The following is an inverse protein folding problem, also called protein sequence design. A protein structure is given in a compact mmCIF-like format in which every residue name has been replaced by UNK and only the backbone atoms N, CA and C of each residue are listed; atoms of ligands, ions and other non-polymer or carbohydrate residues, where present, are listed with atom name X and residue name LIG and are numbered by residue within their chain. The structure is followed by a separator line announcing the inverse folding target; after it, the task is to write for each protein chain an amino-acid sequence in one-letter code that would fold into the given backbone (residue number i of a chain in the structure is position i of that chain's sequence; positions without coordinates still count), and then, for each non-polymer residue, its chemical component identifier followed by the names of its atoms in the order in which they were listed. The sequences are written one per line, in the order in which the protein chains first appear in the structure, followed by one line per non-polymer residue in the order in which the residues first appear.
data_IF_404380285580
#
_entry.id   IF_404380285580
#
_cell.length_a   1.000
_cell.length_b   1.000
_cell.length_c   1.000
_cell.angle_alpha   90.00
_cell.angle_beta   90.00
_cell.angle_gamma   90.00
#
_symmetry.space_group_name_H-M   'P 1'
#
loop_
_entity.id
_entity.type
_entity.pdbx_description
1 polymer ?
#
# COMPACT_ATOMS: atom_id res chain seq x y z
N UNK A 1 -2.29 10.67 -2.17
CA UNK A 1 -3.29 11.14 -2.86
C UNK A 1 -2.77 10.40 -4.56
N UNK A 2 -2.47 9.53 -4.42
CA UNK A 2 -1.59 9.37 -6.53
C UNK A 2 -2.94 8.20 -6.58
N UNK A 3 -3.36 7.14 -5.64
CA UNK A 3 -4.13 6.23 -6.02
C UNK A 3 -5.79 6.97 -5.83
N UNK A 4 -6.14 8.07 -5.26
CA UNK A 4 -7.46 8.74 -5.23
C UNK A 4 -7.86 9.29 -6.74
N UNK A 5 -6.49 10.18 -7.50
CA UNK A 5 -6.61 10.67 -8.77
C UNK A 5 -6.74 9.50 -10.16
N UNK A 6 -5.77 8.46 -9.96
CA UNK A 6 -6.47 7.12 -10.53
C UNK A 6 -7.68 6.39 -10.73
N UNK A 7 -8.01 6.68 -9.29
CA UNK A 7 -9.26 5.53 -8.88
C UNK A 7 -10.44 7.29 -10.05
N UNK A 8 -10.30 8.53 -9.42
CA UNK A 8 -10.96 9.52 -10.29
C UNK A 8 -10.89 9.74 -11.71
N UNK A 9 -10.17 9.15 -12.09
CA UNK A 9 -9.60 8.96 -13.69
C UNK A 9 -10.24 7.80 -14.74
N UNK A 10 -10.56 7.44 -13.61
CA UNK A 10 -11.28 5.41 -13.82
C UNK A 10 -9.90 4.51 -14.45
N UNK A 11 -8.94 4.63 -14.07
CA UNK A 11 -7.60 4.02 -14.63
C UNK A 11 -7.11 3.24 -13.54
N UNK A 12 -8.21 2.57 -12.68
CA UNK A 12 -8.47 1.75 -11.36
C UNK A 12 -9.57 1.78 -10.93
N UNK A 13 -9.80 -0.08 -10.95
CA UNK A 13 -11.33 -0.35 -10.29
C UNK A 13 -11.52 0.06 -8.99
N UNK A 14 -12.21 1.22 -8.27
CA UNK A 14 -12.45 1.43 -7.17
C UNK A 14 -12.67 0.38 -6.29
N UNK A 15 -13.78 -0.59 -6.24
CA UNK A 15 -14.20 -1.46 -5.96
C UNK A 15 -13.19 -2.76 -5.32
N UNK A 16 -12.35 -2.64 -6.34
CA UNK A 16 -11.32 -3.87 -6.04
C UNK A 16 -9.98 -2.54 -5.03
N UNK A 17 -10.37 -1.49 -4.21
CA UNK A 17 -9.34 -1.42 -3.58
C UNK A 17 -10.34 -0.65 -2.20
N UNK A 18 -11.26 -1.68 -2.04
CA UNK A 18 -12.25 -1.33 -1.09
C UNK A 18 -11.31 -2.30 0.22
N UNK A 19 -10.89 -3.27 -0.39
CA UNK A 19 -9.83 -4.41 0.68
C UNK A 19 -8.60 -3.79 1.15
N UNK A 20 -8.16 -2.56 0.49
CA UNK A 20 -6.25 -2.31 0.69
C UNK A 20 -6.83 -0.68 0.96
N UNK A 21 -5.61 -0.66 1.93
CA UNK A 21 -4.81 0.80 2.46
C UNK A 21 -3.63 0.88 1.56
N UNK A 22 -3.71 1.73 1.51
CA UNK A 22 -1.85 2.46 0.99
C UNK A 22 -1.02 3.42 1.95
N UNK A 23 -0.72 2.74 2.12
CA UNK A 23 0.92 3.88 2.89
C UNK A 23 2.43 4.27 2.61
N UNK A 24 2.44 5.41 2.41
CA UNK A 24 3.96 5.96 1.42
C UNK A 24 3.81 7.66 0.92
N UNK A 25 4.63 8.19 1.01
CA UNK A 25 5.02 9.03 0.39
C UNK A 25 5.34 8.91 -1.35
N UNK A 26 4.97 9.54 -2.39
CA UNK A 26 4.61 9.77 -3.64
C UNK A 26 6.41 10.44 -4.07
N UNK A 27 7.27 10.07 -4.09
CA UNK A 27 8.44 10.81 -5.15
C UNK A 27 8.30 11.49 -6.42
N UNK A 28 8.86 12.80 -6.48
CA UNK A 28 8.90 13.59 -7.94
C UNK A 28 9.01 12.22 -9.07
N UNK A 29 10.04 11.54 -8.69
CA UNK A 29 10.23 10.64 -9.89
C UNK A 29 9.38 9.18 -10.21
N UNK A 30 8.16 9.37 -8.86
CA UNK A 30 7.09 7.68 -9.04
C UNK A 30 7.62 7.19 -7.95
N UNK A 31 8.98 7.41 -7.14
CA UNK A 31 9.48 5.89 -6.22
C UNK A 31 8.20 6.38 -4.56
N UNK A 32 7.84 5.12 -4.80
CA UNK A 32 7.17 5.11 -3.48
C UNK A 32 8.21 5.10 -2.09
N UNK A 33 8.25 6.53 -1.48
CA UNK A 33 8.80 6.58 -0.04
C UNK A 33 8.74 5.90 1.02
N UNK A 34 9.01 5.71 2.28
CA UNK A 34 8.59 5.08 3.09
C UNK A 34 8.10 6.58 4.23
N UNK A 35 7.06 6.24 5.47
CA UNK A 35 6.51 7.11 6.07
C UNK A 35 6.88 6.82 7.51
N UNK A 36 6.80 7.49 8.11
CA UNK A 36 6.65 7.28 9.65
C UNK A 36 5.49 6.87 10.22
N UNK A 37 5.05 5.55 10.66
CA UNK A 37 3.72 5.08 11.38
C UNK A 37 3.12 4.15 10.79
N UNK A 38 4.16 3.26 10.21
CA UNK A 38 3.86 2.01 9.23
C UNK A 38 2.95 0.61 10.45
N UNK A 39 3.61 1.09 11.67
CA UNK A 39 3.10 0.05 12.70
C UNK A 39 1.95 0.36 13.62
N UNK A 40 1.64 1.47 13.56
CA UNK A 40 -0.08 1.71 13.43
C UNK A 40 -0.55 1.74 12.47
N UNK A 41 -0.38 2.48 11.33
CA UNK A 41 -1.09 1.88 10.08
C UNK A 41 -1.80 -0.14 10.30
N UNK A 42 -0.83 -0.19 10.18
CA UNK A 42 -0.72 -2.19 9.69
C UNK A 42 -1.75 -2.71 11.21
N UNK A 43 -1.96 -2.27 12.20
CA UNK A 43 -2.44 -2.36 12.58
C UNK A 43 -3.97 -1.90 12.32
N UNK A 44 -4.26 -0.92 12.44
CA UNK A 44 -5.61 -0.44 11.98
C UNK A 44 -5.85 -1.33 10.37
N UNK A 45 -4.80 -1.23 9.67
CA UNK A 45 -5.62 -2.39 8.29
C UNK A 45 -5.96 -3.55 9.08
N UNK A 46 -4.86 -4.08 9.61
CA UNK A 46 -5.50 -5.52 10.51
C UNK A 46 -7.01 -5.86 10.91
N UNK A 47 -6.84 -4.92 12.03
CA UNK A 47 -8.07 -4.53 12.77
C UNK A 47 -9.28 -4.53 11.68
N UNK A 48 -9.72 -3.86 10.69
CA UNK A 48 -10.77 -3.62 9.60
C UNK A 48 -10.69 -4.62 8.75
N UNK A 49 -9.52 -5.58 8.46
CA UNK A 49 -9.91 -6.85 7.44
C UNK A 49 -9.41 -6.21 6.55
N UNK A 50 -8.39 -5.12 5.97
CA UNK A 50 -7.49 -4.73 5.19
C UNK A 50 -6.05 -5.11 4.48
N UNK A 51 -5.77 -5.23 3.58
CA UNK A 51 -4.72 -5.77 3.09
C UNK A 51 -3.85 -4.34 3.34
N UNK A 52 -2.46 -4.38 3.78
CA UNK A 52 -1.46 -2.77 3.63
C UNK A 52 -0.33 -2.82 2.40
N UNK A 53 -0.75 -2.14 2.09
CA UNK A 53 0.57 -2.45 0.49
C UNK A 53 1.17 -0.83 1.29
N UNK A 54 2.64 -0.94 1.18
CA UNK A 54 3.19 0.11 1.95
C UNK A 54 4.35 -0.17 1.06
N UNK A 55 5.40 1.55 1.31
CA UNK A 55 6.92 1.74 0.86
C UNK A 55 7.67 0.08 1.16
N UNK A 56 8.75 -0.63 0.57
CA UNK A 56 9.77 -1.51 0.25
C UNK A 56 10.57 -1.03 1.83
N UNK A 57 10.58 0.18 1.82
CA UNK A 57 11.38 1.11 2.92
C UNK A 57 10.47 0.72 4.34
N UNK A 58 9.23 0.29 4.39
CA UNK A 58 8.73 0.18 5.48
C UNK A 58 8.18 -1.40 5.84
N UNK A 59 9.13 -2.17 5.25
CA UNK A 59 9.03 -3.78 5.37
C UNK A 59 9.12 -4.37 6.56
N UNK A 60 10.36 -3.73 6.78
CA UNK A 60 10.83 -4.18 7.98
C UNK A 60 10.23 -3.75 9.31
N UNK A 61 9.24 -3.05 9.26
CA UNK A 61 8.47 -2.15 10.50
C UNK A 61 7.28 -3.02 10.42
N UNK A 62 6.51 -3.02 9.49
CA UNK A 62 5.48 -4.41 8.84
C UNK A 62 5.79 -6.03 9.22
N UNK A 63 7.00 -6.45 8.94
CA UNK A 63 7.74 -7.55 9.20
C UNK A 63 7.33 -8.13 10.78
N UNK A 64 7.16 -7.03 11.46
CA UNK A 64 7.40 -7.12 13.14
C UNK A 64 6.02 -7.27 13.47
N UNK A 65 4.92 -7.11 12.69
CA UNK A 65 3.58 -8.06 13.30
C UNK A 65 3.45 -8.84 12.67
N UNK A 66 3.27 -9.87 13.58
CA UNK A 66 2.84 -10.94 13.75
C UNK A 66 1.85 -11.99 13.13
N UNK A 67 0.32 -10.99 13.21
CA UNK A 67 -0.54 -11.26 12.61
C UNK A 67 -1.41 -10.66 11.46
N UNK A 68 -1.78 -11.67 10.46
CA UNK A 68 -2.93 -10.50 9.08
C UNK A 68 -2.47 -10.00 8.10
N UNK A 69 -0.80 -9.41 8.31
CA UNK A 69 -0.69 -8.64 7.43
C UNK A 69 -0.32 -9.31 5.97
N UNK A 70 -0.73 -9.25 4.58
CA UNK A 70 -0.49 -9.26 3.37
C UNK A 70 -0.16 -8.02 3.20
N UNK A 71 1.30 -7.85 3.22
CA UNK A 71 1.99 -6.59 2.84
C UNK A 71 2.67 -6.87 1.51
N UNK A 72 1.86 -5.85 0.58
CA UNK A 72 2.79 -5.88 -1.15
C UNK A 72 3.55 -4.61 -0.72
N UNK A 73 4.56 -4.84 -0.85
CA UNK A 73 5.79 -3.63 -1.45
C UNK A 73 5.74 -3.44 -2.62
N UNK A 74 5.78 -1.68 -2.98
CA UNK A 74 6.14 -1.31 -3.99
C UNK A 74 7.50 -0.79 -4.38
N UNK A 75 8.41 -1.25 -4.79
CA UNK A 75 9.66 -1.23 -5.53
C UNK A 75 9.98 0.02 -6.58
N UNK A 76 10.52 0.83 -6.68
CA UNK A 76 10.40 1.64 -7.44
C UNK A 76 10.82 1.22 -9.16
N UNK A 77 11.28 -0.13 -9.28
CA UNK A 77 11.66 -0.44 -10.33
C UNK A 77 10.09 -1.66 -10.94
N UNK A 78 9.44 -1.96 -9.57
CA UNK A 78 8.49 -3.03 -10.28
C UNK A 78 6.97 -2.16 -10.68
N UNK A 79 6.91 -2.17 -11.86
CA UNK A 79 5.38 -2.44 -12.31
C UNK A 79 4.36 -2.49 -11.38
N UNK A 80 3.44 -2.17 -11.26
CA UNK A 80 2.04 -2.64 -10.71
C UNK A 80 1.60 -3.70 -11.71
N UNK A 81 1.75 -4.83 -11.02
CA UNK A 81 0.59 -5.90 -11.90
C UNK A 81 0.16 -6.35 -11.05
N UNK A 82 -1.33 -5.05 -10.70
CA UNK A 82 -2.13 -5.91 -10.47
C UNK A 82 -3.01 -7.11 -10.89
N UNK A 83 -2.55 -8.16 -10.55
CA UNK A 83 -3.12 -9.16 -11.29
C UNK A 83 -4.40 -9.46 -10.24
N UNK A 84 -5.48 -8.91 -11.07
CA UNK A 84 -6.76 -9.47 -11.15
C UNK A 84 -6.99 -11.03 -12.03
N UNK A 85 -6.95 -12.12 -10.85
CA UNK A 85 -7.88 -13.40 -11.44
C UNK A 85 -9.15 -12.96 -10.69
#
# INVERSE_FOLDING_TARGET
MAIAILVASEQLPADKLTHYEFLGELALDGALCGVQGAIPAAMVAIQAGRQLVLSAENQCDAGLIRQGLVAGCLSPQRSVRLSAQ
#
